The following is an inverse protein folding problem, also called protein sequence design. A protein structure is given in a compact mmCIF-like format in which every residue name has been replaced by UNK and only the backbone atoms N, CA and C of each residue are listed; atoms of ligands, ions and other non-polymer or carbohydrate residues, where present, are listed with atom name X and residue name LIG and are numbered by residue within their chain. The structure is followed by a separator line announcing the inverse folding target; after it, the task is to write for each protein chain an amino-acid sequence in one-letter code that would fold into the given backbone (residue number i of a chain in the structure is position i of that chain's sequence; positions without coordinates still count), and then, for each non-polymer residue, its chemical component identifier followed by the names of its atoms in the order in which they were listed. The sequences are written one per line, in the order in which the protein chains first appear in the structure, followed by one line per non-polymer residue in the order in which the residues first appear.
data_IF_276291565228
#
_entry.id   IF_276291565228
#
_cell.length_a   1.000
_cell.length_b   1.000
_cell.length_c   1.000
_cell.angle_alpha   90.00
_cell.angle_beta   90.00
_cell.angle_gamma   90.00
#
_symmetry.space_group_name_H-M   'P 1'
#
loop_
_entity.id
_entity.type
_entity.pdbx_description
1 polymer ?
#
# COMPACT_ATOMS: atom_id res chain seq x y z
N UNK A 1 -21.49 -0.65 -0.31
CA UNK A 1 -20.03 0.28 -0.59
C UNK A 1 -18.88 -0.01 0.26
N UNK A 2 -18.12 -0.44 0.11
CA UNK A 2 -16.81 -0.80 0.73
C UNK A 2 -15.63 0.66 0.79
N UNK A 3 -15.51 0.90 1.81
CA UNK A 3 -14.52 2.17 1.91
C UNK A 3 -12.56 1.52 1.84
N UNK A 4 -11.96 1.90 0.62
CA UNK A 4 -10.49 1.45 0.81
C UNK A 4 -9.46 2.43 1.42
N UNK A 5 -9.59 2.43 2.47
CA UNK A 5 -7.93 3.34 3.42
C UNK A 5 -6.75 3.58 2.21
N UNK A 6 -6.27 4.41 2.49
CA UNK A 6 -4.78 4.45 2.28
C UNK A 6 -3.99 4.31 3.47
N UNK A 7 -2.97 3.70 3.05
CA UNK A 7 -1.67 4.01 4.62
C UNK A 7 -0.60 4.93 4.27
N UNK A 8 -0.08 5.29 5.70
CA UNK A 8 1.45 5.71 6.06
C UNK A 8 2.74 4.50 6.22
N UNK A 9 3.79 4.95 6.08
CA UNK A 9 4.95 4.47 6.53
C UNK A 9 5.45 5.95 7.27
N UNK A 10 4.81 5.39 8.50
CA UNK A 10 5.34 5.99 9.95
C UNK A 10 7.08 6.19 10.31
N UNK A 11 7.56 4.82 9.40
CA UNK A 11 8.91 4.91 9.19
C UNK A 11 9.32 3.77 8.33
N UNK A 12 10.58 3.75 7.51
CA UNK A 12 10.59 2.97 6.36
C UNK A 12 12.74 2.37 6.26
N UNK A 13 12.81 1.74 6.82
CA UNK A 13 14.22 1.43 6.95
C UNK A 13 14.47 0.42 5.72
N UNK A 14 15.39 0.18 5.12
CA UNK A 14 16.03 -0.73 4.83
C UNK A 14 17.54 -1.03 4.87
N UNK A 15 17.72 -2.43 5.03
CA UNK A 15 18.15 -3.54 6.36
C UNK A 15 19.45 -3.40 5.00
N UNK A 16 19.50 -4.35 4.17
CA UNK A 16 20.39 -5.09 3.32
C UNK A 16 19.20 -5.34 1.56
N UNK A 17 20.40 -5.34 0.80
CA UNK A 17 19.82 -6.34 -0.51
C UNK A 17 20.00 -7.57 -0.73
N UNK A 18 18.70 -8.68 -0.58
CA UNK A 18 18.56 -9.81 -0.75
C UNK A 18 19.61 -10.41 -2.25
N UNK A 19 19.90 -12.23 -2.13
CA UNK A 19 20.09 -12.18 -3.34
C UNK A 19 19.13 -12.51 -4.67
N UNK A 20 17.77 -12.71 -3.93
CA UNK A 20 16.57 -12.37 -5.16
C UNK A 20 16.56 -11.20 -5.70
N UNK A 21 17.44 -10.19 -5.60
CA UNK A 21 17.05 -8.30 -6.06
C UNK A 21 16.11 -7.83 -5.14
N UNK A 22 15.33 -8.40 -4.40
CA UNK A 22 14.54 -7.74 -3.45
C UNK A 22 15.55 -7.06 -2.27
N UNK A 23 15.05 -6.07 -1.17
CA UNK A 23 15.43 -5.85 -0.06
C UNK A 23 14.86 -6.49 1.11
N UNK A 24 15.66 -6.61 1.99
CA UNK A 24 14.79 -6.34 3.50
C UNK A 24 14.45 -5.44 4.18
N UNK A 25 13.65 -5.17 4.74
CA UNK A 25 13.44 -3.65 5.14
C UNK A 25 12.34 -3.90 6.48
N UNK A 26 12.33 -3.09 7.30
CA UNK A 26 11.42 -2.86 8.13
C UNK A 26 10.54 -1.22 8.59
N UNK A 27 9.25 -1.33 8.29
CA UNK A 27 8.39 -0.17 8.66
C UNK A 27 7.59 -0.35 9.28
N UNK A 28 6.85 0.80 9.70
CA UNK A 28 5.64 0.96 10.40
C UNK A 28 4.23 1.35 9.75
N UNK A 29 3.69 0.56 8.99
CA UNK A 29 2.27 1.39 8.38
C UNK A 29 1.40 1.20 9.12
N UNK A 30 0.70 2.03 9.14
CA UNK A 30 -0.70 2.95 9.08
C UNK A 30 -1.85 3.36 8.72
N UNK A 31 -2.99 2.59 9.00
CA UNK A 31 -4.17 3.20 8.02
C UNK A 31 -4.64 4.38 8.20
N UNK A 32 -5.30 4.98 7.44
CA UNK A 32 -5.44 6.97 7.80
C UNK A 32 -6.40 6.54 7.27
N UNK A 33 -7.77 8.03 7.78
CA UNK A 33 -9.21 7.96 7.25
C UNK A 33 -9.02 8.61 5.68
N UNK A 34 -8.42 8.27 4.28
CA UNK A 34 -8.28 8.86 3.69
C UNK A 34 -8.46 7.69 2.36
N UNK A 35 -9.47 7.48 1.78
CA UNK A 35 -9.93 6.64 1.15
C UNK A 35 -10.64 6.50 -0.35
N UNK A 36 -10.70 5.80 -0.96
CA UNK A 36 -11.10 5.28 -2.31
C UNK A 36 -12.45 4.60 -1.88
N UNK A 37 -13.83 4.77 -2.82
CA UNK A 37 -14.75 3.70 -2.34
C UNK A 37 -15.07 2.76 -3.96
N UNK A 38 -15.28 1.47 -2.87
CA UNK A 38 -15.79 0.25 -3.85
C UNK A 38 -17.08 -0.19 -4.12
N UNK A 39 -17.60 -0.42 -4.97
CA UNK A 39 -18.79 -0.77 -4.85
C UNK A 39 -19.22 -1.93 -5.60
N UNK A 40 -19.87 -3.29 -5.08
CA UNK A 40 -20.05 -4.50 -5.47
C UNK A 40 -21.21 -4.98 -5.69
N UNK A 41 -21.31 -5.97 -6.88
CA UNK A 41 -22.96 -6.03 -7.49
C UNK A 41 -22.51 -7.30 -8.23
N UNK A 42 -23.29 -8.32 -7.76
CA UNK A 42 -23.82 -9.52 -8.37
C UNK A 42 -24.03 -9.28 -9.64
N UNK A 43 -23.65 -9.93 -10.90
CA UNK A 43 -24.46 -10.32 -12.33
C UNK A 43 -24.47 -11.31 -12.92
N UNK A 44 -25.32 -11.77 -13.86
CA UNK A 44 -25.67 -13.01 -14.30
C UNK A 44 -24.89 -13.38 -15.28
N UNK A 45 -23.90 -12.84 -15.68
CA UNK A 45 -22.33 -12.48 -17.39
C UNK A 45 -21.62 -13.67 -16.92
N UNK A 46 -21.39 -13.98 -15.70
CA UNK A 46 -20.12 -15.15 -15.48
C UNK A 46 -18.93 -14.54 -15.68
N UNK A 47 -18.64 -12.95 -15.89
CA UNK A 47 -17.69 -12.26 -16.13
C UNK A 47 -17.78 -10.70 -15.24
N UNK A 48 -16.47 -10.34 -14.93
CA UNK A 48 -16.00 -9.15 -14.06
C UNK A 48 -16.35 -7.99 -15.50
N UNK A 49 -17.23 -7.25 -14.64
CA UNK A 49 -17.35 -5.72 -15.35
C UNK A 49 -16.75 -4.58 -14.59
N UNK A 50 -15.50 -3.73 -14.40
CA UNK A 50 -14.91 -3.37 -14.24
C UNK A 50 -15.01 -1.76 -14.35
N UNK A 51 -15.64 -0.70 -13.72
CA UNK A 51 -15.75 0.52 -14.10
C UNK A 51 -14.90 0.70 -13.29
N UNK A 52 -14.10 2.66 -13.32
CA UNK A 52 -13.85 3.59 -12.23
C UNK A 52 -13.90 4.86 -12.96
N UNK A 53 -14.06 6.14 -12.25
CA UNK A 53 -14.00 7.81 -12.32
C UNK A 53 -12.62 8.10 -13.01
N UNK A 54 -11.58 7.11 -12.69
CA UNK A 54 -10.36 7.16 -13.25
C UNK A 54 -9.74 6.77 -14.46
N UNK A 55 -8.93 7.51 -15.67
CA UNK A 55 -8.76 7.35 -16.78
C UNK A 55 -7.50 7.19 -16.45
N UNK A 56 -6.83 7.11 -15.38
CA UNK A 56 -4.91 6.72 -15.49
C UNK A 56 -5.56 5.45 -15.43
N UNK A 57 -6.32 4.32 -15.10
CA UNK A 57 -6.39 3.17 -14.35
C UNK A 57 -6.66 1.80 -15.91
N UNK A 58 -6.16 1.29 -16.28
CA UNK A 58 -6.67 0.68 -17.14
C UNK A 58 -7.79 -0.65 -16.61
N UNK A 59 -9.29 -0.46 -17.30
CA UNK A 59 -10.24 -1.02 -16.72
C UNK A 59 -9.91 -2.96 -17.11
N UNK A 60 -8.94 -3.12 -17.68
CA UNK A 60 -9.15 -4.89 -17.92
C UNK A 60 -7.85 -5.47 -17.07
N UNK A 61 -6.16 -4.12 -16.91
CA UNK A 61 -5.33 -5.01 -16.07
C UNK A 61 -5.31 -3.87 -14.81
N UNK A 62 -5.49 -4.09 -13.72
CA UNK A 62 -5.32 -3.77 -12.58
C UNK A 62 -5.28 -4.46 -11.53
N UNK A 63 -4.71 -3.84 -9.92
CA UNK A 63 -5.13 -4.77 -8.76
C UNK A 63 -6.47 -5.39 -8.72
N UNK A 64 -7.63 -4.64 -8.72
CA UNK A 64 -9.11 -5.22 -8.46
C UNK A 64 -9.25 -6.10 -9.85
N UNK A 65 -8.59 -6.09 -11.22
CA UNK A 65 -8.93 -7.42 -11.60
C UNK A 65 -8.17 -8.11 -11.79
N UNK A 66 -6.83 -8.57 -11.29
CA UNK A 66 -6.09 -9.18 -10.44
C UNK A 66 -6.91 -9.66 -9.62
N UNK A 67 -7.17 -9.19 -8.32
CA UNK A 67 -7.84 -10.00 -7.22
C UNK A 67 -9.14 -10.54 -8.08
N UNK A 68 -10.06 -10.17 -8.59
CA UNK A 68 -11.26 -10.83 -8.98
C UNK A 68 -10.76 -12.05 -9.46
N UNK A 69 -9.47 -12.12 -10.78
CA UNK A 69 -9.25 -13.15 -11.26
C UNK A 69 -8.62 -14.30 -10.44
N UNK A 70 -7.83 -13.76 -9.41
CA UNK A 70 -7.20 -14.69 -8.65
C UNK A 70 -8.37 -15.52 -7.62
N UNK A 71 -9.15 -14.73 -7.50
CA UNK A 71 -10.59 -15.17 -6.47
C UNK A 71 -11.36 -16.52 -7.66
N UNK A 72 -11.60 -16.03 -8.98
CA UNK A 72 -12.30 -16.60 -9.77
C UNK A 72 -11.60 -17.65 -10.27
N UNK A 73 -10.41 -18.01 -10.36
CA UNK A 73 -9.60 -19.30 -10.62
C UNK A 73 -9.27 -20.25 -9.71
N UNK A 74 -9.20 -20.12 -8.12
CA UNK A 74 -9.62 -20.81 -7.06
C UNK A 74 -11.06 -21.24 -6.92
N UNK A 75 -12.12 -20.45 -7.36
CA UNK A 75 -13.54 -20.76 -6.58
C UNK A 75 -14.39 -20.76 -7.94
N UNK A 76 -15.20 -21.35 -8.02
CA UNK A 76 -16.29 -21.21 -8.79
C UNK A 76 -17.43 -20.10 -8.32
N UNK A 77 -17.25 -18.77 -9.11
CA UNK A 77 -18.19 -17.92 -8.11
C UNK A 77 -18.82 -17.40 -10.10
N UNK A 78 -19.60 -16.23 -9.85
CA UNK A 78 -20.73 -15.45 -10.89
C UNK A 78 -19.79 -14.22 -11.04
N UNK A 79 -20.25 -13.77 -11.95
CA UNK A 79 -19.58 -12.56 -12.77
C UNK A 79 -20.19 -11.18 -11.39
N UNK A 80 -19.31 -10.66 -11.70
CA UNK A 80 -19.49 -9.02 -10.70
C UNK A 80 -19.60 -7.64 -11.53
N UNK A 81 -20.54 -7.23 -11.44
CA UNK A 81 -20.09 -5.41 -11.22
C UNK A 81 -19.05 -4.88 -10.17
N UNK A 82 -18.04 -4.28 -10.50
CA UNK A 82 -17.28 -3.35 -9.98
C UNK A 82 -17.02 -1.99 -10.30
N UNK A 83 -17.01 -0.95 -9.21
CA UNK A 83 -17.22 0.51 -9.48
C UNK A 83 -16.37 0.93 -8.26
N UNK A 84 -14.96 1.82 -8.91
CA UNK A 84 -13.82 2.25 -8.03
C UNK A 84 -14.19 3.88 -8.34
N UNK A 85 -14.49 4.22 -7.06
CA UNK A 85 -14.54 5.84 -7.07
C UNK A 85 -13.03 5.99 -6.77
N UNK A 86 -12.06 6.31 -7.12
CA UNK A 86 -10.98 6.60 -7.12
C UNK A 86 -10.65 8.38 -6.30
N UNK A 87 -9.95 8.16 -4.79
CA UNK A 87 -9.40 9.38 -4.57
C UNK A 87 -8.18 9.76 -4.23
N UNK A 88 -7.72 8.54 -3.80
CA UNK A 88 -6.37 8.11 -3.77
C UNK A 88 -5.19 7.98 -4.89
N UNK A 89 -4.13 9.58 -4.69
CA UNK A 89 -3.67 9.07 -6.20
C UNK A 89 -2.61 8.22 -6.41
N UNK A 90 -2.78 7.98 -7.60
CA UNK A 90 -1.90 6.87 -8.60
C UNK A 90 -0.41 7.07 -8.26
N UNK A 91 0.22 6.10 -7.88
CA UNK A 91 1.78 6.39 -7.74
C UNK A 91 2.03 7.70 -6.25
N UNK A 92 0.98 7.66 -5.29
CA UNK A 92 1.70 8.51 -4.33
C UNK A 92 2.19 7.73 -2.98
N UNK A 93 2.74 6.63 -2.97
CA UNK A 93 3.37 5.94 -2.12
C UNK A 93 1.59 5.41 -1.19
N UNK A 94 0.74 5.69 -1.23
CA UNK A 94 0.09 6.01 -0.48
C UNK A 94 -0.77 4.42 -0.67
N UNK A 95 -0.52 3.41 -1.16
CA UNK A 95 -1.05 1.96 -1.19
C UNK A 95 -2.57 1.74 -1.76
N UNK A 96 -2.89 3.28 -2.28
CA UNK A 96 -4.53 2.51 -2.83
C UNK A 96 -4.58 1.79 -3.54
N UNK A 97 -3.85 1.19 -4.99
CA UNK A 97 -4.44 0.38 -5.21
C UNK A 97 -3.93 -1.12 -4.96
N UNK A 98 -3.04 -1.33 -3.58
CA UNK A 98 -3.53 -2.80 -2.77
C UNK A 98 -4.66 -2.31 -2.14
N UNK A 99 -5.10 -1.81 -1.75
CA UNK A 99 -6.07 -1.41 -0.69
C UNK A 99 -7.33 -1.70 -1.61
N UNK A 100 -7.01 -1.04 -3.15
CA UNK A 100 -8.72 -1.47 -3.67
C UNK A 100 -8.52 -3.19 -4.02
N UNK A 101 -7.48 -3.60 -3.95
CA UNK A 101 -7.70 -5.13 -4.32
C UNK A 101 -7.69 -6.25 -3.15
N UNK A 102 -6.98 -5.48 -1.87
CA UNK A 102 -7.63 -6.27 -0.75
C UNK A 102 -9.22 -6.00 -0.09
N UNK A 103 -9.70 -4.81 -0.83
CA UNK A 103 -11.03 -5.03 -0.56
C UNK A 103 -11.91 -5.65 -1.29
N UNK A 104 -11.59 -5.85 -2.51
CA UNK A 104 -12.06 -6.55 -3.45
C UNK A 104 -11.62 -8.25 -3.24
N UNK A 105 -10.69 -8.87 -2.21
CA UNK A 105 -10.71 -9.78 -1.94
C UNK A 105 -11.75 -10.08 -0.54
N UNK A 106 -12.15 -9.44 0.37
CA UNK A 106 -12.55 -9.21 1.14
C UNK A 106 -14.13 -9.32 0.59
N UNK A 107 -14.61 -8.52 -0.05
CA UNK A 107 -15.85 -8.30 -0.43
C UNK A 107 -16.30 -9.53 -1.17
N UNK A 108 -15.60 -10.03 -2.36
CA UNK A 108 -15.76 -11.18 -2.88
C UNK A 108 -16.04 -12.42 -2.03
N UNK A 109 -15.01 -12.65 -1.13
CA UNK A 109 -15.55 -13.69 0.29
C UNK A 109 -16.86 -13.67 0.75
N UNK A 110 -16.95 -12.04 0.93
CA UNK A 110 -18.69 -12.19 2.01
C UNK A 110 -19.62 -12.83 0.77
N UNK A 111 -19.46 -11.64 -0.16
CA UNK A 111 -20.47 -11.69 -1.61
C UNK A 111 -20.89 -13.52 -2.03
N UNK A 112 -19.89 -14.02 -2.14
CA UNK A 112 -20.36 -15.42 -2.64
C UNK A 112 -20.15 -16.67 -1.22
N UNK A 113 -19.44 -15.69 -0.17
CA UNK A 113 -19.61 -17.13 0.79
C UNK A 113 -18.76 -17.61 1.03
N UNK A 114 -17.65 -17.73 0.58
CA UNK A 114 -16.56 -18.74 0.52
C UNK A 114 -16.01 -19.11 1.63
N UNK A 115 -16.15 -18.17 2.42
CA UNK A 115 -15.46 -18.90 3.99
C UNK A 115 -14.07 -19.01 3.87
N UNK A 116 -13.24 -18.47 2.91
CA UNK A 116 -11.73 -18.33 3.02
C UNK A 116 -11.25 -17.64 4.94
N UNK A 117 -10.61 -18.30 5.44
CA UNK A 117 -9.91 -17.51 6.72
C UNK A 117 -8.72 -16.48 6.04
N UNK A 118 -8.91 -15.57 7.20
CA UNK A 118 -8.00 -14.24 6.72
C UNK A 118 -6.44 -14.32 6.69
N UNK A 119 -6.00 -15.41 7.27
CA UNK A 119 -4.29 -16.01 6.72
C UNK A 119 -4.48 -16.37 5.76
N UNK A 120 -5.66 -17.55 5.04
CA UNK A 120 -5.83 -18.08 3.40
C UNK A 120 -6.04 -16.65 2.52
N UNK A 121 -6.71 -15.32 2.99
CA UNK A 121 -6.72 -13.98 1.78
C UNK A 121 -5.57 -13.43 2.17
N UNK A 122 -4.81 -13.73 3.20
CA UNK A 122 -3.38 -12.60 2.95
C UNK A 122 -2.59 -13.69 2.20
N UNK A 123 -2.23 -14.99 2.22
CA UNK A 123 -1.23 -16.05 1.14
C UNK A 123 -1.83 -15.50 -0.27
N UNK A 124 -3.11 -15.63 -0.14
CA UNK A 124 -3.87 -15.61 -1.71
C UNK A 124 -3.34 -13.97 -2.13
N UNK A 125 -3.67 -13.26 -1.21
CA UNK A 125 -2.97 -11.61 -1.21
C UNK A 125 -1.27 -11.92 -2.00
N UNK A 126 -0.63 -12.66 -1.68
CA UNK A 126 1.17 -12.25 -1.73
C UNK A 126 1.17 -11.69 -3.36
N UNK A 127 0.74 -12.87 -4.26
CA UNK A 127 0.97 -12.89 -5.32
C UNK A 127 0.43 -11.50 -6.04
N UNK A 128 -0.91 -11.20 -5.84
CA UNK A 128 -1.72 -9.48 -6.27
C UNK A 128 -0.88 -8.52 -5.74
N UNK A 129 -0.45 -8.16 -4.97
CA UNK A 129 0.87 -6.95 -4.29
C UNK A 129 1.13 -7.23 -2.75
N UNK A 130 2.94 -6.27 -2.73
CA UNK A 130 3.33 -6.60 -1.33
C UNK A 130 2.55 -6.05 -0.41
N UNK A 131 2.15 -4.65 -0.63
CA UNK A 131 0.77 -4.33 0.45
C UNK A 131 -0.48 -4.63 0.61
N UNK A 132 -0.61 -5.47 -0.03
CA UNK A 132 -2.60 -6.75 -0.41
C UNK A 132 -2.52 -7.15 1.20
N UNK A 133 -1.56 -7.68 1.77
CA UNK A 133 -1.39 -8.85 3.50
C UNK A 133 -1.86 -7.27 3.91
N UNK A 134 -1.03 -6.52 4.40
CA UNK A 134 -1.19 -5.71 5.63
C UNK A 134 -2.83 -4.79 4.97
N UNK A 135 -3.11 -4.62 4.14
CA UNK A 135 -4.87 -3.90 4.02
C UNK A 135 -5.74 -4.92 4.08
N UNK A 136 -5.59 -6.43 4.27
CA UNK A 136 -6.71 -7.37 4.81
C UNK A 136 -6.56 -7.46 6.36
N UNK A 137 -5.15 -7.35 6.89
CA UNK A 137 -4.60 -7.17 8.09
C UNK A 137 -5.33 -6.01 9.05
N UNK A 138 -5.36 -5.07 8.40
CA UNK A 138 -5.91 -4.04 8.99
C UNK A 138 -5.35 -3.03 10.08
N UNK A 139 -5.50 -1.90 10.20
CA UNK A 139 -5.01 -1.03 11.30
C UNK A 139 -3.55 -0.79 11.27
N UNK A 140 -2.86 -0.79 12.45
CA UNK A 140 -1.09 -0.40 12.34
C UNK A 140 -0.38 -1.62 11.95
N UNK A 141 0.60 -1.81 11.79
CA UNK A 141 1.77 -3.20 11.63
C UNK A 141 3.09 -2.55 11.43
N UNK A 142 3.94 -3.91 12.18
CA UNK A 142 5.26 -3.86 12.18
C UNK A 142 5.06 -4.49 10.37
N UNK A 143 5.87 -4.17 9.34
CA UNK A 143 6.73 -4.40 7.97
C UNK A 143 7.51 -5.00 8.21
N UNK A 144 7.93 -6.33 7.72
CA UNK A 144 9.48 -6.45 7.79
C UNK A 144 9.44 -7.68 6.46
N UNK A 145 11.08 -8.47 6.31
CA UNK A 145 11.39 -9.03 5.38
C UNK A 145 11.31 -8.50 4.11
N UNK A 146 10.77 -8.74 3.06
CA UNK A 146 10.17 -7.85 1.50
C UNK A 146 9.25 -7.06 1.65
N UNK A 147 8.58 -7.38 2.98
CA UNK A 147 7.08 -6.36 2.76
C UNK A 147 5.93 -7.45 2.86
N UNK A 148 6.41 -8.69 3.30
CA UNK A 148 5.85 -9.89 3.47
C UNK A 148 5.84 -10.66 4.97
N UNK A 149 6.45 -9.91 6.33
CA UNK A 149 6.02 -10.54 7.62
C UNK A 149 4.91 -8.84 7.70
N UNK A 150 3.88 -9.49 8.31
CA UNK A 150 2.98 -8.44 8.69
C UNK A 150 2.18 -8.57 10.33
N UNK A 151 2.74 -7.95 10.97
CA UNK A 151 2.78 -8.19 12.64
C UNK A 151 1.85 -7.00 12.86
N UNK A 152 0.57 -7.22 13.47
CA UNK A 152 0.04 -6.03 13.90
C UNK A 152 0.25 -5.54 15.75
N UNK A 153 0.02 -4.10 15.48
CA UNK A 153 0.68 -3.29 16.61
C UNK A 153 -0.38 -2.09 16.98
N UNK A 154 0.15 -1.75 18.20
CA UNK A 154 -0.54 -0.78 18.53
C UNK A 154 0.05 0.40 17.96
N UNK A 155 -0.63 1.84 17.18
CA UNK A 155 -0.37 3.53 17.45
C UNK A 155 -1.58 4.11 18.08
N UNK A 156 -0.58 5.01 18.77
CA UNK A 156 -1.34 6.22 19.25
C UNK A 156 -2.43 6.75 17.84
N UNK A 157 -3.53 6.94 18.89
CA UNK A 157 -4.34 7.96 17.54
C UNK A 157 -3.20 9.04 17.03
N UNK A 158 -3.25 9.21 15.48
CA UNK A 158 -2.12 10.83 15.24
C UNK A 158 -3.27 11.09 14.27
N UNK A 159 -2.67 12.59 14.12
CA UNK A 159 -3.70 13.34 13.29
C UNK A 159 -2.37 13.84 12.22
N UNK A 160 -2.61 13.86 10.49
CA UNK A 160 -1.22 14.41 9.57
C UNK A 160 -2.54 15.27 8.72
N UNK A 161 -1.75 15.97 8.12
CA UNK A 161 -1.85 16.93 6.96
C UNK A 161 -1.37 16.02 5.62
N UNK A 162 -2.06 15.77 4.74
CA UNK A 162 -0.79 15.24 4.06
C UNK A 162 -0.73 16.08 2.78
N UNK A 163 0.38 16.30 2.22
CA UNK A 163 1.42 17.13 0.94
C UNK A 163 1.05 16.09 -0.18
N UNK A 164 0.75 15.99 -1.27
CA UNK A 164 0.63 15.35 -2.55
C UNK A 164 0.98 15.96 -3.56
N UNK A 165 2.65 16.06 -3.85
CA UNK A 165 3.38 17.08 -4.81
C UNK A 165 3.06 16.56 -6.15
N UNK A 166 2.69 16.85 -7.11
CA UNK A 166 2.49 16.74 -9.00
C UNK A 166 3.73 16.33 -9.10
N UNK A 167 4.24 15.22 -8.60
CA UNK A 167 5.31 14.13 -8.74
C UNK A 167 5.14 13.02 -8.77
N UNK A 168 5.93 12.03 -9.83
CA UNK A 168 5.18 10.63 -9.70
C UNK A 168 6.92 10.03 -9.78
N UNK A 169 7.31 9.41 -8.79
CA UNK A 169 8.16 9.23 -8.31
C UNK A 169 8.46 7.61 -8.34
N UNK A 170 9.28 6.94 -9.23
CA UNK A 170 9.21 5.58 -9.48
C UNK A 170 9.45 5.00 -8.22
N UNK A 171 9.67 3.81 -7.84
CA UNK A 171 9.53 2.98 -6.74
C UNK A 171 10.84 2.08 -7.18
N UNK A 172 10.28 1.67 -8.15
CA UNK A 172 11.32 0.08 -8.76
C UNK A 172 13.23 1.18 -8.84
N UNK A 173 12.48 2.30 -9.21
CA UNK A 173 14.22 3.18 -9.21
C UNK A 173 15.13 4.01 -8.06
N UNK A 174 13.61 4.00 -7.33
CA UNK A 174 13.96 4.53 -5.66
C UNK A 174 15.25 3.07 -5.02
N UNK A 175 14.42 2.13 -5.08
CA UNK A 175 15.07 1.13 -5.18
C UNK A 175 16.44 0.67 -5.59
N UNK A 176 16.52 0.48 -6.66
CA UNK A 176 17.71 1.23 -7.74
C UNK A 176 18.50 1.95 -7.51
N UNK A 177 18.14 2.94 -6.74
CA UNK A 177 19.55 3.96 -6.55
C UNK A 177 20.00 3.88 -5.22
N UNK A 178 19.17 2.57 -4.33
CA UNK A 178 20.27 2.54 -3.10
C UNK A 178 21.58 1.78 -2.94
N UNK A 179 22.43 1.95 -1.81
CA UNK A 179 23.80 1.42 -1.72
C UNK A 179 23.76 0.93 -0.81
N UNK A 180 24.80 0.26 -0.34
CA UNK A 180 24.94 -0.45 1.11
C UNK A 180 25.56 0.98 1.51
N UNK A 181 25.43 2.01 2.03
CA UNK A 181 25.29 3.54 2.75
C UNK A 181 24.51 3.52 3.04
N UNK A 182 23.34 3.33 2.21
CA UNK A 182 21.67 3.90 2.51
C UNK A 182 21.41 2.80 3.85
N UNK A 183 21.73 1.58 3.44
CA UNK A 183 21.20 0.45 4.57
C UNK A 183 21.35 1.00 6.19
N UNK A 184 20.50 0.38 6.52
CA UNK A 184 20.36 0.57 8.35
C UNK A 184 20.80 -0.66 8.70
N UNK A 185 20.92 -0.29 10.28
CA UNK A 185 20.72 -1.64 11.32
C UNK A 185 19.58 -1.78 11.75
N UNK A 186 18.99 -3.19 12.03
CA UNK A 186 17.72 -3.67 12.49
C UNK A 186 17.54 -2.90 13.66
N UNK A 187 16.33 -2.32 14.22
CA UNK A 187 15.98 -1.58 15.06
C UNK A 187 15.21 -2.88 16.36
N UNK A 188 14.43 -2.64 17.37
CA UNK A 188 13.77 -2.95 18.11
C UNK A 188 12.33 -2.24 18.00
N UNK A 189 11.41 -2.65 18.24
CA UNK A 189 10.11 -2.53 17.43
C UNK A 189 9.89 -1.04 18.57
N UNK A 190 10.26 -0.29 19.55
CA UNK A 190 10.31 0.44 20.64
C UNK A 190 11.14 1.87 19.36
N UNK A 191 12.51 1.64 18.98
CA UNK A 191 13.12 2.08 18.94
C UNK A 191 12.96 2.82 17.18
N UNK A 192 11.90 1.53 16.73
CA UNK A 192 11.19 1.43 15.47
C UNK A 192 10.00 2.63 14.89
N UNK A 193 9.43 2.45 16.25
CA UNK A 193 7.88 3.09 16.93
C UNK A 193 8.48 4.76 16.95
N UNK A 194 9.40 4.96 17.49
CA UNK A 194 10.13 6.37 18.02
C UNK A 194 10.49 6.87 16.67
N UNK A 195 11.31 6.16 15.26
CA UNK A 195 12.11 6.72 14.52
C UNK A 195 11.25 7.02 13.44
N UNK A 196 11.59 8.67 12.95
CA UNK A 196 11.11 9.12 12.31
C UNK A 196 11.63 9.10 10.62
N UNK A 197 12.46 7.83 10.23
CA UNK A 197 13.25 7.80 9.27
C UNK A 197 13.23 7.60 8.01
N UNK A 198 13.31 7.32 7.18
CA UNK A 198 12.98 6.93 5.59
C UNK A 198 14.39 6.66 4.88
N UNK A 199 14.73 5.97 4.70
CA UNK A 199 15.95 5.23 3.65
C UNK A 199 16.05 6.11 2.78
N UNK A 200 14.33 6.61 2.00
CA UNK A 200 14.85 7.01 0.45
C UNK A 200 14.57 8.26 0.54
N UNK A 201 14.44 9.25 1.56
CA UNK A 201 14.38 10.29 1.69
C UNK A 201 15.44 11.16 1.11
N UNK A 202 16.90 10.90 1.96
CA UNK A 202 17.88 11.39 1.67
C UNK A 202 18.05 11.32 -0.14
N UNK A 203 17.92 10.58 -0.89
CA UNK A 203 18.29 10.29 -2.11
C UNK A 203 17.19 11.03 -2.82
N UNK A 204 15.51 10.96 -2.63
CA UNK A 204 14.48 11.80 -3.37
C UNK A 204 15.02 13.07 -2.94
N UNK A 205 15.15 13.68 -1.64
CA UNK A 205 15.35 14.96 -1.82
C UNK A 205 16.83 15.42 -2.37
N UNK A 206 17.69 14.79 -3.02
CA UNK A 206 18.72 14.93 -3.67
C UNK A 206 18.17 15.15 -5.37
N UNK A 207 17.67 14.41 -5.64
CA UNK A 207 16.72 14.11 -7.09
C UNK A 207 16.08 14.87 -7.22
N UNK A 208 15.06 15.73 -6.28
CA UNK A 208 14.08 16.71 -6.40
C UNK A 208 14.36 17.74 -5.57
N UNK A 209 15.05 18.69 -5.96
CA UNK A 209 15.56 19.80 -5.17
C UNK A 209 13.91 20.91 -4.36
N UNK A 210 12.38 20.06 -5.24
CA UNK A 210 11.37 20.90 -5.10
C UNK A 210 10.81 20.72 -3.77
N UNK A 211 11.30 19.00 -3.68
CA UNK A 211 10.23 18.37 -2.36
C UNK A 211 11.37 19.08 -1.35
N UNK A 212 12.60 18.91 -1.02
CA UNK A 212 13.40 19.64 -0.12
C UNK A 212 13.16 20.89 0.50
N UNK A 213 12.80 21.85 -0.35
CA UNK A 213 12.59 23.06 -0.39
C UNK A 213 10.68 23.02 -0.09
N UNK A 214 9.79 22.16 -0.48
CA UNK A 214 8.58 21.74 0.40
C UNK A 214 8.61 21.39 1.93
N UNK A 215 9.97 20.61 1.79
CA UNK A 215 10.12 19.79 3.40
C UNK A 215 10.15 21.22 4.20
N UNK A 216 11.37 21.65 3.67
CA UNK A 216 11.93 22.56 4.45
C UNK A 216 10.58 23.60 5.13
N UNK A 217 10.40 24.29 4.07
CA UNK A 217 8.87 25.14 4.38
C UNK A 217 7.80 24.55 5.13
N UNK A 218 7.93 23.14 5.41
CA UNK A 218 6.70 22.64 6.38
C UNK A 218 7.42 22.43 7.71
N UNK A 219 8.47 22.31 7.45
CA UNK A 219 9.16 21.56 9.05
C UNK A 219 8.77 23.26 10.01
N UNK A 220 8.37 24.37 9.25
CA UNK A 220 8.03 25.53 10.37
C UNK A 220 7.15 24.88 11.39
N UNK A 221 6.12 24.25 10.84
CA UNK A 221 4.84 24.06 11.21
C UNK A 221 4.91 22.86 11.54
N UNK A 222 5.59 21.63 12.01
CA UNK A 222 5.79 20.35 12.76
C UNK A 222 6.45 19.49 12.03
N UNK A 223 6.60 18.49 12.28
CA UNK A 223 7.60 17.55 12.24
C UNK A 223 7.24 17.09 11.03
N UNK A 224 7.92 17.11 10.11
CA UNK A 224 7.75 16.72 8.46
C UNK A 224 8.41 15.44 8.43
N UNK A 225 7.99 14.33 7.47
CA UNK A 225 8.53 13.12 6.77
C UNK A 225 7.99 12.74 5.86
N UNK A 226 8.86 12.21 4.68
CA UNK A 226 7.80 11.30 3.87
C UNK A 226 7.31 9.68 3.56
N UNK A 227 6.55 9.55 3.76
CA UNK A 227 5.86 8.44 3.14
C UNK A 227 6.23 7.70 2.49
N UNK A 228 6.63 6.23 2.56
CA UNK A 228 7.36 5.68 1.38
C UNK A 228 7.92 5.70 0.40
N UNK A 229 8.33 5.72 -1.14
CA UNK A 229 9.08 6.39 -2.01
C UNK A 229 9.00 7.82 -2.33
N UNK A 230 8.00 8.11 -1.79
CA UNK A 230 7.89 9.66 -1.94
C UNK A 230 6.61 9.68 -2.83
#
# INVERSE_FOLDING_TARGET
NCKSFAKLNLCLHILDRRKDGYHNLESIFCIIDFYDTLSFQKNNSNKLNFQTNSNEIDSTYNLVTKAYSVISNLYDIEGVDIYLDKKIPIGSGLGGGSSNAAVTLLALNEIFKLNISKDNLMKISEDIGADVPFFINGGAAYIGGKGDIVNNISVDKKYFVLILPNLKISTKDMYASLSSKDFMTQYSLDELMASNINSFEKIVMSKYPSLKETKYWLSAFGSVRMSGTG
#
